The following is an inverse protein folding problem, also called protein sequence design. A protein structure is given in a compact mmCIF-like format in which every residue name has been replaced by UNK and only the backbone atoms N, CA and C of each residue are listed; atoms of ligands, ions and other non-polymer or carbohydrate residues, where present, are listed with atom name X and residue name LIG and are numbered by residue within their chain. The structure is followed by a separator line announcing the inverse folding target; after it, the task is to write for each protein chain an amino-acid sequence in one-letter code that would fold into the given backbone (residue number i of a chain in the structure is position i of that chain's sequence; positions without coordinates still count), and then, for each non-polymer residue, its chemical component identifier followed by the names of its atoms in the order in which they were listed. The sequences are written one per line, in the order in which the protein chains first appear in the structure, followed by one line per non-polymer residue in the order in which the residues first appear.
data_IF_153333517868
#
_entry.id   IF_153333517868
#
_cell.length_a   1.000
_cell.length_b   1.000
_cell.length_c   1.000
_cell.angle_alpha   90.00
_cell.angle_beta   90.00
_cell.angle_gamma   90.00
#
_symmetry.space_group_name_H-M   'P 1'
#
loop_
_entity.id
_entity.type
_entity.pdbx_description
1 polymer ?
#
# COMPACT_ATOMS: atom_id res chain seq x y z
N UNK A 1 -4.61 0.52 35.46
CA UNK A 1 -3.83 0.92 34.00
C UNK A 1 -4.27 -0.27 32.60
N UNK A 2 -5.30 0.00 31.99
CA UNK A 2 -5.49 -1.16 31.42
C UNK A 2 -4.95 -1.13 29.93
N UNK A 3 -3.59 -1.53 29.18
CA UNK A 3 -3.53 -1.65 28.26
C UNK A 3 -3.87 -2.70 27.65
N UNK A 4 -5.01 -2.04 26.67
CA UNK A 4 -5.96 -2.97 25.87
C UNK A 4 -4.75 -2.78 24.41
N UNK A 5 -4.12 -4.21 24.58
CA UNK A 5 -3.23 -4.44 23.77
C UNK A 5 -4.07 -5.60 22.77
N UNK A 6 -4.85 -4.03 21.76
CA UNK A 6 -5.31 -4.99 20.45
C UNK A 6 -4.20 -5.66 19.71
N UNK A 7 -4.25 -7.14 19.72
CA UNK A 7 -4.27 -7.93 18.81
C UNK A 7 -4.79 -7.64 17.69
N UNK A 8 -4.47 -6.35 16.91
CA UNK A 8 -5.42 -6.49 15.52
C UNK A 8 -4.75 -7.68 14.37
N UNK A 9 -6.07 -8.09 13.84
CA UNK A 9 -5.71 -9.36 13.35
C UNK A 9 -4.37 -9.38 12.48
N UNK A 10 -3.37 -10.26 12.17
CA UNK A 10 -2.18 -9.88 11.36
C UNK A 10 -2.53 -9.82 9.81
N UNK A 11 -3.64 -9.96 9.37
CA UNK A 11 -4.06 -9.81 7.91
C UNK A 11 -5.40 -8.84 8.02
N UNK A 12 -6.05 -8.32 9.19
CA UNK A 12 -6.75 -6.76 8.97
C UNK A 12 -5.83 -5.94 8.31
N UNK A 13 -5.52 -5.15 7.24
CA UNK A 13 -4.96 -4.69 6.69
C UNK A 13 -3.56 -5.01 5.78
N UNK A 14 -3.57 -5.87 5.21
CA UNK A 14 -3.18 -6.27 3.93
C UNK A 14 -2.98 -5.63 2.77
N UNK A 15 -2.28 -5.76 1.54
CA UNK A 15 -2.96 -4.71 0.44
C UNK A 15 -1.65 -5.55 -0.68
N UNK A 16 -2.39 -6.64 -1.56
CA UNK A 16 -1.74 -6.96 -2.31
C UNK A 16 -2.67 -6.31 -3.50
N UNK A 17 -1.57 -5.59 -4.49
CA UNK A 17 -2.03 -5.31 -5.60
C UNK A 17 -0.97 -4.53 -6.47
N UNK A 18 -1.16 -4.15 -7.63
CA UNK A 18 -0.61 -4.54 -9.09
C UNK A 18 -0.81 -2.83 -9.28
N UNK A 19 0.03 -1.99 -9.85
CA UNK A 19 0.35 -0.60 -10.44
C UNK A 19 1.11 -0.35 -11.58
N UNK A 20 0.81 -0.22 -12.49
CA UNK A 20 1.48 -0.01 -13.73
C UNK A 20 1.84 1.35 -14.47
N UNK A 21 3.10 1.62 -14.30
CA UNK A 21 3.98 2.56 -14.01
C UNK A 21 3.65 3.65 -15.35
N UNK A 22 3.08 4.79 -14.69
CA UNK A 22 3.15 5.89 -16.33
C UNK A 22 4.21 6.17 -16.87
N UNK A 23 5.73 6.13 -16.47
CA UNK A 23 6.24 6.69 -17.49
C UNK A 23 6.82 5.27 -18.50
N UNK A 24 7.25 4.41 -17.62
CA UNK A 24 7.76 3.49 -18.55
C UNK A 24 6.79 2.02 -19.12
N UNK A 25 5.68 1.94 -18.41
CA UNK A 25 4.70 0.78 -18.20
C UNK A 25 4.95 -0.16 -17.95
N UNK A 26 5.98 -0.63 -16.64
CA UNK A 26 6.57 -1.78 -16.33
C UNK A 26 5.15 -2.09 -14.90
N UNK A 27 4.39 -2.70 -15.22
CA UNK A 27 3.32 -3.80 -13.83
C UNK A 27 4.62 -3.79 -12.58
N UNK A 28 3.69 -3.02 -11.71
CA UNK A 28 4.59 -3.22 -10.38
C UNK A 28 4.14 -3.93 -9.77
N UNK A 29 4.18 -5.24 -8.91
CA UNK A 29 3.27 -5.64 -7.65
C UNK A 29 3.77 -5.53 -6.77
N UNK A 30 3.24 -5.02 -5.83
CA UNK A 30 3.20 -4.95 -4.21
C UNK A 30 2.44 -5.33 -3.47
N UNK A 31 2.93 -5.56 -2.13
CA UNK A 31 2.22 -6.43 -0.88
C UNK A 31 2.73 -5.29 0.24
N UNK A 32 1.83 -4.61 1.16
CA UNK A 32 2.31 -3.89 2.22
C UNK A 32 1.06 -3.84 3.22
N UNK A 33 1.30 -2.91 3.87
CA UNK A 33 0.13 -2.84 5.27
C UNK A 33 -0.44 -1.65 5.38
N UNK A 34 -1.82 -1.27 5.53
CA UNK A 34 -2.34 -0.11 5.27
C UNK A 34 -2.35 0.94 6.50
N UNK A 35 -1.50 0.34 7.21
CA UNK A 35 -1.01 1.03 8.59
C UNK A 35 0.46 0.56 8.63
N UNK A 36 0.99 0.15 7.92
CA UNK A 36 2.37 -0.41 8.15
C UNK A 36 3.30 -0.02 6.85
N UNK A 37 3.86 1.02 7.32
CA UNK A 37 5.01 2.05 5.79
C UNK A 37 5.98 1.28 4.92
N UNK A 38 5.83 -0.38 5.05
CA UNK A 38 6.80 -0.72 3.82
C UNK A 38 5.91 -1.84 2.77
N UNK A 39 6.29 -1.38 1.44
CA UNK A 39 5.96 -2.18 0.88
C UNK A 39 6.65 -3.21 -0.17
N UNK A 40 6.65 -4.67 -0.30
CA UNK A 40 7.42 -5.45 -1.38
C UNK A 40 7.09 -5.57 -2.80
N UNK A 41 7.78 -5.69 -3.40
CA UNK A 41 7.72 -5.95 -4.83
C UNK A 41 8.58 -7.39 -4.93
N UNK A 42 8.18 -8.33 -5.41
CA UNK A 42 8.69 -9.42 -5.52
C UNK A 42 10.00 -9.80 -5.20
N UNK A 43 10.06 -9.90 -3.62
CA UNK A 43 11.19 -9.67 -3.27
C UNK A 43 12.16 -8.56 -2.54
N UNK A 44 12.06 -7.73 -3.68
CA UNK A 44 12.50 -6.74 -3.11
C UNK A 44 12.22 -5.05 -2.42
N UNK A 45 12.44 -4.46 -1.64
CA UNK A 45 11.78 -3.51 -1.21
C UNK A 45 11.71 -2.20 -1.87
N UNK A 46 10.72 -1.79 -2.30
CA UNK A 46 10.36 -0.86 -3.34
C UNK A 46 9.86 0.50 -2.06
N UNK A 47 10.13 1.39 -2.17
CA UNK A 47 10.29 2.96 -1.24
C UNK A 47 8.56 3.08 -1.75
N UNK A 48 7.82 3.22 -0.59
CA UNK A 48 6.48 3.40 -0.96
C UNK A 48 5.94 3.52 0.14
N UNK A 49 5.00 4.48 0.05
CA UNK A 49 4.10 5.09 1.33
C UNK A 49 2.93 4.96 1.25
N UNK A 50 2.12 4.22 2.14
CA UNK A 50 0.36 4.45 1.73
C UNK A 50 0.10 4.87 3.05
N UNK A 51 -0.90 5.75 2.91
CA UNK A 51 -1.65 6.74 3.92
C UNK A 51 -2.67 6.76 3.85
N UNK A 52 -3.82 6.08 4.62
CA UNK A 52 -5.40 6.34 4.86
C UNK A 52 -5.58 7.55 5.16
N UNK A 53 -6.32 7.82 4.02
CA UNK A 53 -6.75 9.50 3.73
C UNK A 53 -8.33 9.41 4.62
N UNK A 54 -9.17 7.87 4.46
CA UNK A 54 -10.69 8.30 4.82
C UNK A 54 -11.27 6.82 4.73
N UNK A 55 -12.29 6.34 5.20
CA UNK A 55 -13.44 5.73 5.33
C UNK A 55 -14.19 6.24 4.03
N UNK A 56 -14.86 4.85 3.16
CA UNK A 56 -15.95 5.20 2.36
C UNK A 56 -17.19 4.08 2.23
N UNK A 57 -17.83 3.90 3.48
CA UNK A 57 -18.59 3.13 3.67
C UNK A 57 -17.48 1.56 3.75
N UNK A 58 -18.14 0.46 3.26
CA UNK A 58 -17.27 -0.94 3.43
C UNK A 58 -15.36 -0.56 3.15
N UNK A 59 -14.99 0.94 2.32
CA UNK A 59 -13.95 1.15 2.11
C UNK A 59 -12.90 1.96 2.51
N UNK A 60 -11.77 1.30 2.66
CA UNK A 60 -10.86 2.61 3.54
C UNK A 60 -10.19 2.97 2.27
N UNK A 61 -9.99 4.48 2.14
CA UNK A 61 -9.27 5.19 0.83
C UNK A 61 -7.77 5.78 1.44
N UNK A 62 -7.00 5.31 0.23
CA UNK A 62 -5.78 5.03 0.52
C UNK A 62 -5.11 5.96 -0.39
N UNK A 63 -4.34 7.20 -0.21
CA UNK A 63 -3.32 7.51 -1.31
C UNK A 63 -2.00 6.69 -0.80
N UNK A 64 -1.48 6.29 -2.31
CA UNK A 64 -0.38 5.45 -2.52
C UNK A 64 0.49 6.19 -3.31
N UNK A 65 1.93 6.39 -2.57
CA UNK A 65 3.25 6.55 -3.54
C UNK A 65 4.03 5.40 -3.33
N UNK A 66 4.56 5.16 -4.88
CA UNK A 66 5.65 3.85 -5.17
C UNK A 66 6.19 4.22 -6.21
N UNK A 67 7.49 3.78 -5.98
CA UNK A 67 8.82 4.29 -6.94
C UNK A 67 9.02 3.19 -7.65
N UNK A 68 9.04 3.32 -9.14
CA UNK A 68 9.19 2.40 -10.00
C UNK A 68 10.34 1.43 -9.97
N UNK A 69 10.91 0.22 -9.54
CA UNK A 69 12.15 -0.24 -9.35
C UNK A 69 12.88 -0.35 -11.05
N UNK A 70 12.20 0.05 -12.04
CA UNK A 70 12.64 -0.36 -13.30
C UNK A 70 13.08 1.17 -13.58
N UNK A 71 12.76 2.41 -13.92
CA UNK A 71 12.94 3.52 -14.29
C UNK A 71 12.61 4.97 -12.95
N UNK A 72 12.41 4.25 -11.90
CA UNK A 72 12.34 5.04 -10.51
C UNK A 72 11.39 6.83 -10.63
N UNK A 73 10.56 6.42 -11.73
CA UNK A 73 9.86 7.04 -11.97
C UNK A 73 8.69 7.14 -9.97
N UNK A 74 8.43 8.03 -9.90
CA UNK A 74 7.23 8.24 -8.45
C UNK A 74 5.78 8.21 -8.95
N UNK A 75 5.35 7.22 -9.26
CA UNK A 75 4.11 6.85 -9.17
C UNK A 75 3.37 7.21 -7.85
N UNK A 76 2.27 8.13 -7.89
CA UNK A 76 1.57 8.41 -7.04
C UNK A 76 0.06 8.72 -7.63
N UNK A 77 -1.02 7.87 -6.42
CA UNK A 77 -2.38 7.28 -6.74
C UNK A 77 -2.93 7.13 -5.69
N UNK A 78 -4.76 7.37 -5.98
CA UNK A 78 -5.67 6.34 -4.80
C UNK A 78 -6.10 5.43 -5.01
N UNK A 79 -6.27 4.69 -3.95
CA UNK A 79 -6.60 3.53 -4.30
C UNK A 79 -7.75 3.15 -3.08
N UNK A 80 -8.98 2.14 -3.05
CA UNK A 80 -10.04 1.74 -2.51
C UNK A 80 -9.78 0.64 -1.88
N UNK A 81 -9.49 0.01 -0.42
CA UNK A 81 -9.55 -1.29 -0.33
C UNK A 81 -10.60 -2.08 0.86
N UNK A 82 -10.99 -3.20 0.00
CA UNK A 82 -12.50 -3.42 0.77
C UNK A 82 -12.18 -3.74 2.42
N UNK A 83 -12.75 -3.47 3.62
CA UNK A 83 -12.16 -4.16 4.81
C UNK A 83 -13.01 -5.55 5.36
#
# INVERSE_FOLDING_TARGET
MFIDTFERDPDEGEIHAYHTCFACGHVIPFAGHMFGGIVLSHGNEVDATVTVTGVKGPYVEMSIQLQCPRCHAVNAFTALHHR
#
